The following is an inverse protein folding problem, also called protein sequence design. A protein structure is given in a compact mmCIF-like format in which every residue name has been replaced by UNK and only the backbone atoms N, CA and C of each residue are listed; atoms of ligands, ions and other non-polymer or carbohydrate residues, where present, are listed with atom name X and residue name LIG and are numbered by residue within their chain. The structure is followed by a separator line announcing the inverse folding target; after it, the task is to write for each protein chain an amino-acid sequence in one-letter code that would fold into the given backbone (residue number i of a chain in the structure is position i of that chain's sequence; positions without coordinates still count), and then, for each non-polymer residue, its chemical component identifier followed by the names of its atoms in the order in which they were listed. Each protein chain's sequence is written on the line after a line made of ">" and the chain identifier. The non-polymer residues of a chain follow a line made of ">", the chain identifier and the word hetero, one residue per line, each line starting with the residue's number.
data_IF_524245601162
#
_entry.id   IF_524245601162
#
_cell.length_a   1.000
_cell.length_b   1.000
_cell.length_c   1.000
_cell.angle_alpha   90.00
_cell.angle_beta   90.00
_cell.angle_gamma   90.00
#
_symmetry.space_group_name_H-M   'P 1'
#
loop_
_entity.id
_entity.type
_entity.pdbx_description
1 polymer ?
#
# COMPACT_ATOMS: atom_id res chain seq x y z
N UNK A 1 -59.23 7.42 7.44
CA UNK A 1 -57.89 6.81 8.24
C UNK A 1 -57.24 5.97 7.10
N UNK A 2 -57.94 4.97 6.54
CA UNK A 2 -57.11 4.17 5.62
C UNK A 2 -55.90 4.30 5.01
N UNK A 3 -56.36 5.95 4.55
CA UNK A 3 -55.10 6.14 3.42
C UNK A 3 -54.39 6.92 4.41
N UNK A 4 -53.92 7.18 5.23
CA UNK A 4 -53.10 8.16 6.13
C UNK A 4 -52.24 6.62 6.48
N UNK A 5 -52.92 5.83 6.88
CA UNK A 5 -52.01 5.03 7.44
C UNK A 5 -50.90 4.22 6.36
N UNK A 6 -51.32 4.12 4.87
CA UNK A 6 -51.03 3.42 4.03
C UNK A 6 -49.55 4.42 3.44
N UNK A 7 -49.85 6.20 3.72
CA UNK A 7 -48.75 6.75 3.19
C UNK A 7 -47.29 6.46 4.03
N UNK A 8 -48.22 6.67 5.41
CA UNK A 8 -47.53 6.63 6.93
C UNK A 8 -46.18 5.25 6.12
N UNK A 9 -46.88 4.22 5.96
CA UNK A 9 -46.38 2.40 5.60
C UNK A 9 -45.44 2.97 4.80
N UNK A 10 -45.97 3.50 3.36
CA UNK A 10 -44.94 3.97 2.35
C UNK A 10 -43.75 5.10 2.92
N UNK A 11 -43.88 5.72 3.43
CA UNK A 11 -42.84 6.51 4.24
C UNK A 11 -41.90 5.69 5.16
N UNK A 12 -42.37 5.02 5.86
CA UNK A 12 -41.49 3.64 6.93
C UNK A 12 -40.28 3.03 6.30
N UNK A 13 -41.42 2.75 4.79
CA UNK A 13 -39.94 1.45 3.52
C UNK A 13 -39.08 2.67 3.49
N UNK A 14 -39.28 3.96 2.95
CA UNK A 14 -37.80 4.54 2.45
C UNK A 14 -36.63 4.77 3.53
N UNK A 15 -37.02 4.45 4.78
CA UNK A 15 -36.35 4.70 5.91
C UNK A 15 -35.45 3.54 6.14
N UNK A 16 -35.55 2.26 5.41
CA UNK A 16 -35.33 1.02 5.61
C UNK A 16 -34.45 0.59 4.61
N UNK A 17 -34.29 1.69 3.54
CA UNK A 17 -33.13 1.46 2.23
C UNK A 17 -32.37 2.24 2.25
N UNK A 18 -31.71 3.11 3.48
CA UNK A 18 -30.46 3.95 3.51
C UNK A 18 -29.53 3.21 4.35
N UNK A 19 -29.50 2.54 4.56
CA UNK A 19 -28.49 1.11 5.08
C UNK A 19 -27.68 0.69 3.94
N UNK A 20 -27.45 1.54 2.91
CA UNK A 20 -26.54 1.12 1.96
C UNK A 20 -25.22 1.27 2.66
N UNK A 21 -24.04 0.07 2.68
CA UNK A 21 -22.92 -0.03 3.18
C UNK A 21 -22.03 1.31 2.64
N UNK A 22 -21.55 1.67 3.58
CA UNK A 22 -20.87 3.27 2.96
C UNK A 22 -19.64 2.58 2.32
N UNK A 23 -18.98 2.83 1.24
CA UNK A 23 -17.82 2.22 1.02
C UNK A 23 -16.72 3.83 1.04
N UNK A 24 -15.91 3.66 1.84
CA UNK A 24 -14.65 4.22 2.41
C UNK A 24 -13.94 3.94 1.59
N UNK A 25 -13.12 5.16 1.70
CA UNK A 25 -11.69 4.96 0.40
C UNK A 25 -10.91 3.89 1.48
N UNK A 26 -9.91 3.62 1.08
CA UNK A 26 -8.60 3.22 1.60
C UNK A 26 -7.84 4.13 2.19
N UNK A 27 -7.51 4.38 3.36
CA UNK A 27 -6.51 5.25 4.16
C UNK A 27 -5.44 5.92 3.24
N UNK A 28 -4.58 4.84 2.64
CA UNK A 28 -3.78 5.11 1.49
C UNK A 28 -3.82 5.76 0.60
N UNK A 29 -5.42 5.71 -0.06
CA UNK A 29 -5.12 6.99 -1.41
C UNK A 29 -5.79 7.75 -0.61
N UNK A 30 -5.70 8.27 0.56
CA UNK A 30 -6.04 9.90 1.00
C UNK A 30 -4.81 10.56 0.98
N UNK A 31 -5.08 11.69 -0.54
CA UNK A 31 -4.03 12.88 -0.89
C UNK A 31 -4.50 14.30 -0.14
N UNK A 32 -3.73 15.06 0.05
CA UNK A 32 -3.65 16.37 0.89
C UNK A 32 -4.02 16.89 -0.81
N UNK A 33 -4.71 18.00 -0.27
CA UNK A 33 -4.92 19.22 -1.42
C UNK A 33 -3.78 20.16 -1.71
N UNK A 34 -3.55 20.68 -2.50
CA UNK A 34 -2.31 21.43 -3.14
C UNK A 34 -1.15 21.02 -2.28
N UNK A 35 -0.87 19.57 -2.69
CA UNK A 35 0.24 18.67 -2.98
C UNK A 35 0.43 18.21 -3.89
N UNK A 36 1.92 17.83 -4.44
CA UNK A 36 2.35 17.27 -5.51
C UNK A 36 2.01 15.80 -5.13
N UNK A 37 2.04 14.86 -6.33
CA UNK A 37 1.81 13.55 -6.44
C UNK A 37 2.02 12.97 -8.01
N UNK A 38 2.68 11.76 -7.79
CA UNK A 38 3.14 11.02 -9.04
C UNK A 38 1.77 10.01 -9.36
N UNK A 39 2.00 9.82 -10.22
CA UNK A 39 1.71 8.69 -10.91
C UNK A 39 2.13 7.40 -10.78
N UNK A 40 1.82 6.55 -10.78
CA UNK A 40 2.36 5.07 -9.56
C UNK A 40 2.07 4.63 -11.69
N UNK A 41 0.90 3.95 -11.58
CA UNK A 41 0.51 3.28 -13.34
C UNK A 41 1.33 3.60 -14.21
N UNK A 42 1.42 2.70 -15.03
CA UNK A 42 2.03 3.01 -16.40
C UNK A 42 1.81 3.85 -17.34
N UNK A 43 0.55 3.89 -17.57
CA UNK A 43 -0.60 5.14 -17.77
C UNK A 43 -1.62 5.15 -16.73
N UNK A 44 -2.40 6.79 -17.08
CA UNK A 44 -3.43 7.28 -16.25
C UNK A 44 -3.96 7.74 -17.44
N UNK A 45 -5.54 7.57 -17.31
CA UNK A 45 -6.70 8.62 -18.22
C UNK A 45 -6.88 9.92 -17.03
N UNK A 46 -6.69 10.84 -17.68
CA UNK A 46 -7.11 12.23 -17.32
C UNK A 46 -8.39 12.37 -17.93
N UNK A 47 -9.31 13.00 -16.71
CA UNK A 47 -11.21 12.74 -17.43
C UNK A 47 -11.61 14.34 -16.89
N UNK A 48 -12.77 14.93 -18.06
CA UNK A 48 -13.41 15.46 -18.27
C UNK A 48 -14.17 15.78 -17.20
N UNK A 49 -14.53 14.55 -16.56
CA UNK A 49 -15.23 14.51 -15.03
C UNK A 49 -14.75 13.10 -14.00
N UNK A 50 -15.34 13.10 -13.09
CA UNK A 50 -15.04 11.89 -11.71
C UNK A 50 -15.88 10.86 -12.20
N UNK A 51 -15.39 9.93 -13.10
CA UNK A 51 -15.96 8.99 -13.45
C UNK A 51 -15.32 7.49 -14.55
N UNK A 52 -15.60 6.73 -14.56
CA UNK A 52 -15.18 5.16 -15.45
C UNK A 52 -15.76 5.92 -16.67
N UNK A 53 -16.67 6.23 -16.97
CA UNK A 53 -17.44 6.18 -18.34
C UNK A 53 -17.38 7.49 -19.12
N UNK A 54 -16.57 8.84 -18.07
CA UNK A 54 -16.83 10.11 -18.12
C UNK A 54 -15.31 10.22 -19.56
N UNK A 55 -15.56 11.13 -20.20
CA UNK A 55 -14.79 12.07 -21.37
C UNK A 55 -13.12 12.09 -21.10
N UNK A 56 -12.66 11.02 -22.12
CA UNK A 56 -10.73 10.90 -21.84
C UNK A 56 -10.24 12.39 -21.98
N UNK A 57 -9.65 13.14 -21.77
CA UNK A 57 -8.99 14.53 -22.54
C UNK A 57 -7.93 13.95 -22.39
N UNK A 58 -7.07 13.36 -21.52
CA UNK A 58 -5.56 12.95 -21.43
C UNK A 58 -5.14 11.89 -21.21
N UNK A 59 -3.50 11.62 -21.19
CA UNK A 59 -3.64 10.30 -20.65
C UNK A 59 -1.82 10.89 -19.75
N UNK A 60 -1.55 10.67 -18.86
CA UNK A 60 -0.19 10.34 -17.71
C UNK A 60 0.22 9.26 -17.58
N UNK A 61 1.80 9.27 -17.94
CA UNK A 61 2.53 8.00 -17.69
C UNK A 61 3.22 8.05 -16.23
N UNK A 62 3.59 6.83 -16.03
CA UNK A 62 4.43 6.72 -14.36
C UNK A 62 5.14 7.72 -14.20
N UNK A 63 5.49 8.39 -13.21
CA UNK A 63 6.01 9.53 -12.36
C UNK A 63 5.76 10.86 -12.86
N UNK A 64 5.22 11.20 -13.83
CA UNK A 64 4.35 12.63 -14.32
C UNK A 64 3.90 12.78 -12.68
N UNK A 65 4.12 14.31 -12.43
CA UNK A 65 3.77 15.15 -10.96
C UNK A 65 2.78 15.51 -11.64
N UNK A 66 1.60 15.48 -10.82
CA UNK A 66 0.65 15.93 -10.82
C UNK A 66 0.34 16.87 -9.69
N UNK A 67 -0.60 18.27 -9.64
CA UNK A 67 -0.98 18.66 -8.08
C UNK A 67 -2.75 17.97 -7.76
N UNK A 68 -2.68 17.86 -6.31
CA UNK A 68 -4.21 17.54 -5.87
C UNK A 68 -5.04 19.12 -6.25
N UNK A 69 -5.63 19.14 -6.89
CA UNK A 69 -6.85 20.40 -6.29
C UNK A 69 -7.69 20.39 -5.23
N UNK A 70 -8.35 18.82 -5.89
CA UNK A 70 -9.39 18.93 -4.75
C UNK A 70 -9.69 17.43 -4.40
N UNK A 71 -10.56 16.34 -3.69
CA UNK A 71 -10.72 15.50 -3.23
C UNK A 71 -12.50 15.52 -3.55
N UNK A 72 -13.24 14.45 -4.59
CA UNK A 72 -14.22 14.63 -4.90
C UNK A 72 -14.83 13.71 -3.97
N UNK A 73 -15.42 14.14 -2.57
CA UNK A 73 -16.50 13.55 -1.53
C UNK A 73 -18.12 13.43 -1.77
N UNK A 74 -18.51 14.22 -2.84
CA UNK A 74 -19.67 13.54 -3.02
C UNK A 74 -19.93 12.95 -4.07
N UNK A 75 -19.04 12.18 -4.96
CA UNK A 75 -19.14 11.13 -5.95
C UNK A 75 -18.54 9.65 -4.97
N UNK A 76 -19.08 8.66 -4.88
CA UNK A 76 -19.53 7.56 -4.54
C UNK A 76 -17.81 7.01 -4.62
N UNK A 77 -17.03 6.33 -3.75
CA UNK A 77 -16.26 5.93 -3.83
C UNK A 77 -16.10 4.81 -5.16
N UNK A 78 -14.98 4.77 -5.82
CA UNK A 78 -14.76 3.89 -6.82
C UNK A 78 -13.54 2.63 -6.04
N UNK A 79 -14.25 1.54 -6.27
CA UNK A 79 -13.72 0.04 -5.96
C UNK A 79 -13.29 -0.94 -6.78
N UNK A 80 -11.88 -1.18 -7.48
CA UNK A 80 -11.17 -1.30 -8.49
C UNK A 80 -10.60 -2.79 -7.94
N UNK A 81 -11.58 -4.36 -7.71
CA UNK A 81 -10.49 -4.94 -6.90
C UNK A 81 -11.01 -4.52 -5.39
N UNK A 82 -9.82 -4.96 -4.39
CA UNK A 82 -9.96 -4.37 -3.32
C UNK A 82 -9.23 -2.95 -2.67
N UNK A 83 -8.72 -2.43 -4.05
CA UNK A 83 -8.72 -0.94 -4.35
C UNK A 83 -9.72 0.03 -4.04
N UNK A 84 -10.32 0.54 -2.83
CA UNK A 84 -11.22 1.78 -2.53
C UNK A 84 -10.30 2.67 -2.98
N UNK A 85 -10.93 3.88 -3.95
CA UNK A 85 -10.48 5.36 -3.77
C UNK A 85 -11.58 6.14 -4.41
N UNK A 86 -11.48 7.97 -4.20
CA UNK A 86 -12.15 8.93 -4.09
C UNK A 86 -11.23 8.68 -5.74
N UNK A 87 -12.12 9.72 -6.17
CA UNK A 87 -11.94 10.85 -7.79
C UNK A 87 -10.76 12.13 -6.78
N UNK A 88 -10.20 12.24 -7.88
CA UNK A 88 -9.42 13.65 -7.59
C UNK A 88 -9.11 14.46 -8.48
N UNK A 89 -9.49 15.90 -8.27
CA UNK A 89 -9.30 16.63 -9.43
C UNK A 89 -7.51 17.19 -9.35
N UNK A 90 -7.01 17.38 -10.57
CA UNK A 90 -5.94 17.54 -10.41
C UNK A 90 -5.36 18.85 -11.38
N UNK A 91 -4.26 18.91 -11.34
CA UNK A 91 -3.45 20.18 -12.29
C UNK A 91 -2.47 19.54 -12.76
N UNK A 92 -2.02 19.08 -14.22
CA UNK A 92 -0.85 19.17 -14.12
C UNK A 92 -0.22 19.59 -15.97
N UNK A 93 1.02 19.59 -16.15
CA UNK A 93 1.46 20.44 -16.81
C UNK A 93 1.90 19.48 -18.01
N UNK A 94 1.30 20.49 -19.16
CA UNK A 94 1.25 19.57 -20.78
C UNK A 94 2.07 20.63 -21.52
N UNK A 95 3.35 20.30 -21.86
CA UNK A 95 4.11 21.13 -22.24
C UNK A 95 4.38 22.68 -21.82
N UNK A 96 3.53 23.86 -22.03
CA UNK A 96 3.81 25.15 -21.43
C UNK A 96 2.59 25.53 -20.55
N UNK A 97 1.47 24.54 -20.93
CA UNK A 97 0.08 25.08 -20.31
C UNK A 97 -0.05 24.14 -18.77
N UNK A 98 -0.41 24.82 -18.43
CA UNK A 98 -1.40 24.05 -17.19
C UNK A 98 -2.94 23.58 -17.54
N UNK A 99 -3.01 22.36 -17.71
CA UNK A 99 -3.92 21.51 -17.58
C UNK A 99 -4.60 21.03 -16.48
N UNK A 100 -6.01 21.30 -16.78
CA UNK A 100 -6.62 20.16 -15.35
C UNK A 100 -7.92 19.17 -15.90
N UNK A 101 -8.09 18.22 -14.92
CA UNK A 101 -8.81 17.21 -14.93
C UNK A 101 -9.12 16.08 -13.99
N UNK A 102 -9.72 14.80 -13.84
CA UNK A 102 -9.84 14.24 -13.23
C UNK A 102 -9.15 12.66 -13.70
N UNK A 103 -8.61 11.87 -12.28
CA UNK A 103 -8.18 10.70 -11.89
C UNK A 103 -8.76 10.04 -10.92
N UNK A 104 -8.67 8.93 -10.61
CA UNK A 104 -8.75 8.12 -9.99
C UNK A 104 -7.39 7.79 -8.82
N UNK A 105 -7.68 7.97 -7.45
CA UNK A 105 -6.93 7.87 -6.75
C UNK A 105 -6.03 6.79 -6.37
N UNK A 106 -6.55 5.59 -6.91
CA UNK A 106 -6.00 4.49 -6.84
C UNK A 106 -5.15 4.01 -7.64
N UNK A 107 -4.76 5.11 -8.61
CA UNK A 107 -4.09 4.75 -9.83
C UNK A 107 -2.71 5.83 -9.62
N UNK A 108 -2.37 6.85 -8.39
CA UNK A 108 -1.24 7.88 -7.54
C UNK A 108 -0.51 6.92 -6.41
N UNK A 109 0.92 7.22 -6.49
CA UNK A 109 1.79 6.59 -5.74
C UNK A 109 1.17 6.92 -4.11
N UNK A 110 1.27 5.96 -3.54
CA UNK A 110 1.22 6.16 -2.07
C UNK A 110 2.08 6.85 -1.21
N UNK A 111 3.18 6.39 -1.77
CA UNK A 111 4.38 7.57 -1.77
C UNK A 111 5.52 7.33 -2.73
N UNK A 112 6.44 8.38 -2.41
CA UNK A 112 7.34 8.24 -3.14
C UNK A 112 8.79 9.37 -2.70
N UNK A 113 10.00 9.04 -3.19
CA UNK A 113 11.22 9.13 -2.71
C UNK A 113 12.02 9.98 -4.03
N UNK A 114 13.18 10.70 -3.76
CA UNK A 114 14.09 11.13 -4.37
C UNK A 114 15.29 11.00 -4.41
N UNK A 115 16.21 10.24 -4.90
CA UNK A 115 17.45 10.34 -4.02
C UNK A 115 18.34 9.80 -5.84
N UNK A 116 19.81 10.45 -5.47
CA UNK A 116 20.61 10.12 -6.53
C UNK A 116 20.36 10.71 -7.94
N UNK A 117 19.28 11.57 -8.30
CA UNK A 117 18.50 11.52 -9.52
C UNK A 117 17.62 10.47 -10.08
N UNK A 118 17.38 9.40 -8.84
CA UNK A 118 15.87 8.71 -9.18
C UNK A 118 14.67 9.02 -8.15
N UNK A 119 13.67 8.68 -9.00
CA UNK A 119 12.52 8.52 -8.34
C UNK A 119 12.08 7.45 -8.13
N UNK A 120 11.94 7.34 -6.44
CA UNK A 120 11.32 5.79 -6.17
C UNK A 120 9.73 5.88 -6.24
N UNK A 121 8.69 5.05 -6.33
CA UNK A 121 7.39 5.38 -6.39
C UNK A 121 6.66 3.90 -6.13
N UNK A 122 6.27 3.77 -4.57
CA UNK A 122 5.37 2.91 -3.98
C UNK A 122 3.80 3.00 -4.61
N UNK A 123 3.50 2.11 -5.13
CA UNK A 123 1.89 1.89 -4.91
C UNK A 123 1.38 0.39 -5.14
N UNK A 124 0.03 0.67 -5.06
CA UNK A 124 -0.81 -0.47 -5.42
C UNK A 124 -1.05 -0.76 -7.01
N UNK A 125 -0.64 -1.92 -7.05
CA UNK A 125 -0.79 -2.53 -8.62
C UNK A 125 -2.44 -2.97 -8.77
N UNK A 126 -2.45 -4.11 -8.49
CA UNK A 126 -3.56 -4.86 -8.66
C UNK A 126 -3.71 -5.79 -7.32
N UNK A 127 -5.49 -6.45 -7.29
CA UNK A 127 -5.57 -7.22 -6.48
C UNK A 127 -5.68 -8.84 -7.44
N UNK A 128 -5.25 -9.17 -7.10
CA UNK A 128 -5.39 -10.67 -7.11
C UNK A 128 -6.00 -12.47 -6.81
N UNK A 129 -6.46 -12.87 -7.17
CA UNK A 129 -7.15 -14.43 -6.65
C UNK A 129 -6.34 -15.25 -6.32
N UNK A 130 -6.17 -15.46 -4.53
CA UNK A 130 -5.43 -16.71 -4.48
C UNK A 130 -5.95 -17.61 -3.17
N UNK A 131 -5.54 -18.69 -4.00
CA UNK A 131 -6.37 -20.29 -3.33
C UNK A 131 -5.57 -20.71 -1.95
N UNK A 132 -6.61 -20.16 -1.25
CA UNK A 132 -6.15 -20.87 0.51
C UNK A 132 -6.28 -22.19 0.58
N UNK A 133 -5.23 -22.82 0.85
CA UNK A 133 -5.23 -24.34 0.87
C UNK A 133 -5.55 -24.99 1.90
N UNK A 134 -5.69 -24.43 3.21
CA UNK A 134 -6.37 -24.26 4.43
C UNK A 134 -7.79 -24.23 4.46
N UNK A 135 -8.27 -23.53 3.74
CA UNK A 135 -9.58 -23.50 3.80
C UNK A 135 -10.78 -23.46 2.71
N UNK A 136 -9.26 -24.40 1.24
CA UNK A 136 -9.76 -24.24 0.02
C UNK A 136 -10.81 -23.06 -0.68
N UNK A 137 -10.62 -22.22 -0.05
CA UNK A 137 -11.18 -20.62 -0.63
C UNK A 137 -10.65 -20.11 -1.16
N UNK A 138 -10.79 -19.12 -2.61
CA UNK A 138 -10.61 -17.92 -2.97
C UNK A 138 -10.45 -16.76 -2.06
N UNK A 139 -9.45 -16.10 -2.01
CA UNK A 139 -9.24 -14.96 -1.34
C UNK A 139 -8.23 -13.80 -2.07
N UNK A 140 -8.76 -12.44 -1.62
CA UNK A 140 -8.54 -11.89 -2.73
C UNK A 140 -6.96 -10.92 -2.01
N UNK A 141 -6.34 -10.81 -2.80
CA UNK A 141 -4.62 -10.06 -2.64
C UNK A 141 -4.28 -9.09 -2.89
N UNK A 142 -4.04 -8.26 -2.46
CA UNK A 142 -3.58 -6.96 -2.94
C UNK A 142 -2.03 -7.25 -3.22
N UNK A 143 -1.25 -6.81 -4.37
CA UNK A 143 -0.21 -6.67 -4.71
C UNK A 143 0.48 -5.21 -5.26
N UNK A 144 1.54 -4.99 -4.53
CA UNK A 144 2.04 -3.77 -4.31
C UNK A 144 2.92 -3.67 -5.76
N UNK A 145 4.33 -1.99 -5.59
CA UNK A 145 4.85 -2.48 -6.14
C UNK A 145 5.72 -1.11 -5.94
N UNK A 146 7.40 -1.23 -5.85
CA UNK A 146 8.12 0.06 -5.97
C UNK A 146 8.55 0.01 -7.62
N UNK A 147 8.58 1.36 -8.01
CA UNK A 147 9.30 1.58 -9.29
C UNK A 147 10.49 2.72 -8.88
N UNK A 148 11.82 2.06 -9.77
CA UNK A 148 12.57 3.19 -10.19
C UNK A 148 12.83 3.64 -11.09
N UNK A 149 12.42 4.90 -11.24
CA UNK A 149 12.74 5.91 -12.17
C UNK A 149 13.49 6.91 -12.58
N UNK A 150 14.07 7.05 -13.70
CA UNK A 150 14.95 8.21 -14.38
C UNK A 150 14.52 9.02 -15.32
N UNK A 151 13.78 10.44 -14.89
CA UNK A 151 12.59 11.05 -16.01
C UNK A 151 11.63 10.12 -16.06
N UNK A 152 11.12 9.96 -16.60
CA UNK A 152 9.98 9.09 -17.55
C UNK A 152 10.52 7.94 -17.90
N UNK A 153 11.28 7.51 -17.45
CA UNK A 153 12.52 5.70 -17.94
C UNK A 153 12.05 5.18 -16.77
N UNK A 154 11.28 3.99 -16.66
CA UNK A 154 11.80 2.54 -16.18
C UNK A 154 12.70 2.21 -15.84
N UNK A 155 13.33 2.30 -14.69
CA UNK A 155 14.79 1.37 -14.17
C UNK A 155 14.89 0.20 -14.16
N UNK A 156 13.49 -0.36 -12.99
CA UNK A 156 13.62 -1.50 -12.38
C UNK A 156 12.01 -1.25 -11.81
N UNK A 157 11.38 -2.82 -11.66
CA UNK A 157 10.32 -2.69 -10.62
C UNK A 157 10.20 -4.04 -9.98
N UNK A 158 9.63 -4.16 -8.83
CA UNK A 158 9.49 -5.21 -8.13
C UNK A 158 8.14 -5.16 -7.56
N UNK A 159 7.17 -6.52 -7.32
CA UNK A 159 6.12 -6.81 -6.81
C UNK A 159 5.93 -7.36 -5.45
N UNK A 160 5.65 -6.90 -4.91
CA UNK A 160 5.11 -7.72 -3.19
C UNK A 160 3.61 -7.75 -2.46
N UNK A 161 3.32 -8.41 -1.70
CA UNK A 161 2.00 -8.62 -2.00
C UNK A 161 1.91 -7.66 -0.46
N UNK A 162 0.40 -7.24 -0.18
CA UNK A 162 0.41 -6.13 0.86
C UNK A 162 -0.96 -6.52 1.83
N UNK A 163 -1.21 -7.51 1.80
CA UNK A 163 -2.55 -8.24 2.31
C UNK A 163 -3.75 -8.04 1.93
N UNK A 164 -4.82 -7.37 2.12
CA UNK A 164 -5.95 -7.62 1.71
C UNK A 164 -6.74 -6.04 1.78
N UNK A 165 -7.94 -6.16 1.86
CA UNK A 165 -8.45 -4.53 1.73
C UNK A 165 -8.21 -4.16 3.06
N UNK A 166 -8.40 -4.83 4.30
CA UNK A 166 -8.28 -4.31 5.31
C UNK A 166 -7.12 -4.29 5.60
N UNK A 167 -5.73 -3.76 5.72
CA UNK A 167 -4.61 -3.56 5.66
C UNK A 167 -4.42 -2.21 4.87
N UNK A 168 -5.39 -1.59 4.13
CA UNK A 168 -5.03 -0.37 3.08
C UNK A 168 -4.92 0.61 3.80
N UNK A 169 -5.36 0.91 5.05
CA UNK A 169 -5.60 1.83 6.29
C UNK A 169 -4.47 3.00 5.61
N UNK A 170 -3.23 2.79 6.36
CA UNK A 170 -2.15 3.53 6.90
C UNK A 170 -0.85 2.77 5.66
N UNK A 171 -0.29 3.47 4.89
CA UNK A 171 0.86 3.37 4.71
C UNK A 171 2.17 4.20 4.60
N UNK A 172 3.79 3.93 4.81
CA UNK A 172 4.69 4.70 5.11
C UNK A 172 5.45 3.93 3.66
N UNK A 173 6.50 5.03 3.49
CA UNK A 173 7.85 4.73 2.21
C UNK A 173 9.22 5.33 2.40
N UNK A 174 9.64 4.88 2.77
CA UNK A 174 11.42 5.61 3.14
C UNK A 174 12.67 5.08 2.80
N UNK A 175 13.16 6.20 2.91
CA UNK A 175 14.57 5.43 2.31
C UNK A 175 15.60 5.11 4.02
N UNK A 176 16.09 4.36 3.89
CA UNK A 176 17.40 3.92 5.52
C UNK A 176 18.36 4.25 4.48
N UNK A 177 19.63 3.33 5.66
CA UNK A 177 20.95 3.36 5.39
C UNK A 177 20.91 2.04 4.68
N UNK A 178 22.31 1.65 3.95
CA UNK A 178 22.25 0.88 3.53
C UNK A 178 22.38 -0.60 4.32
N UNK A 179 22.48 -0.34 5.98
CA UNK A 179 22.78 -1.32 7.10
C UNK A 179 24.41 -1.71 6.80
N UNK A 180 25.11 -1.14 6.47
CA UNK A 180 26.10 -1.99 6.40
C UNK A 180 26.32 -3.14 5.50
N UNK A 181 25.50 -3.46 4.68
CA UNK A 181 25.29 -4.51 3.79
C UNK A 181 26.44 -4.58 3.23
N UNK A 182 27.32 -5.07 2.37
CA UNK A 182 28.08 -4.57 1.18
C UNK A 182 27.50 -4.46 -0.23
N UNK A 183 28.28 -3.79 -0.64
CA UNK A 183 27.61 -3.38 -2.13
C UNK A 183 26.37 -2.56 -2.04
N UNK A 184 25.45 -2.53 -0.90
CA UNK A 184 24.25 -2.06 -0.62
C UNK A 184 24.20 -0.28 -0.84
N UNK A 185 23.45 0.75 -1.60
CA UNK A 185 23.68 2.03 -1.47
C UNK A 185 22.65 2.58 -0.51
N UNK A 186 21.69 1.59 -0.12
CA UNK A 186 20.50 1.86 0.53
C UNK A 186 19.33 1.07 1.00
N UNK A 187 18.36 1.42 1.60
CA UNK A 187 17.53 0.07 1.58
C UNK A 187 16.07 0.97 1.43
N UNK A 188 15.10 0.74 0.55
CA UNK A 188 13.80 1.03 0.53
C UNK A 188 13.09 0.71 1.62
N UNK A 189 12.34 1.13 2.18
CA UNK A 189 10.94 0.65 3.17
C UNK A 189 9.86 0.80 3.23
N UNK A 190 9.08 0.03 2.58
CA UNK A 190 7.74 0.01 2.55
C UNK A 190 6.93 -0.39 3.17
N UNK A 191 5.89 -0.04 4.17
CA UNK A 191 5.16 -0.69 5.14
C UNK A 191 3.33 -0.02 4.06
N UNK A 192 2.66 -1.26 4.79
CA UNK A 192 0.87 -0.86 4.86
C UNK A 192 0.60 -1.54 6.27
N UNK A 193 -0.74 -1.27 6.63
CA UNK A 193 -1.16 -1.70 8.35
C UNK A 193 -2.52 -1.31 8.29
N UNK A 194 -3.43 -1.95 8.86
CA UNK A 194 -4.91 -1.60 9.26
C UNK A 194 -4.39 -1.11 10.29
N UNK A 195 -5.97 -0.51 10.59
CA UNK A 195 -6.37 0.48 12.21
C UNK A 195 -6.79 -0.10 13.55
N UNK A 196 -6.91 -1.40 13.06
CA UNK A 196 -7.54 -2.19 14.23
C UNK A 196 -7.01 -3.66 14.52
N UNK A 197 -6.83 -3.86 15.95
CA UNK A 197 -6.39 -5.19 16.53
C UNK A 197 -6.43 -6.37 15.67
N UNK A 198 -5.70 -7.33 15.37
CA UNK A 198 -5.93 -8.63 14.70
C UNK A 198 -5.72 -8.28 13.50
N UNK A 199 -5.68 -6.92 12.96
CA UNK A 199 -5.13 -6.68 11.49
C UNK A 199 -3.49 -6.34 11.13
N UNK A 200 -2.95 -7.02 10.57
CA UNK A 200 -1.61 -7.00 10.01
C UNK A 200 -1.39 -6.47 9.88
N UNK A 201 0.54 -5.57 9.83
CA UNK A 201 0.97 -4.62 9.35
C UNK A 201 1.94 -5.69 8.23
N UNK A 202 2.11 -5.08 7.08
CA UNK A 202 3.45 -5.60 6.55
C UNK A 202 4.23 -4.26 5.96
N UNK A 203 5.66 -5.07 6.46
CA UNK A 203 6.71 -4.10 6.20
C UNK A 203 7.73 -4.93 4.83
N UNK A 204 7.82 -3.93 4.10
CA UNK A 204 8.82 -4.69 2.95
C UNK A 204 10.10 -4.16 2.75
N UNK A 205 10.98 -4.49 3.20
CA UNK A 205 12.53 -4.40 2.80
C UNK A 205 12.80 -4.38 1.37
N UNK A 206 13.70 -3.37 0.64
CA UNK A 206 13.90 -3.24 -0.71
C UNK A 206 15.50 -2.76 -0.52
N UNK A 207 16.51 -4.13 -0.88
CA UNK A 207 18.00 -3.37 -0.79
C UNK A 207 17.77 -2.58 -2.31
N UNK A 208 18.57 -1.49 -2.33
CA UNK A 208 19.06 -0.71 -3.50
C UNK A 208 20.60 -0.69 -3.99
N UNK A 209 21.08 -1.60 -5.14
CA UNK A 209 21.88 -0.99 -5.66
C UNK A 209 22.37 -1.50 -7.00
N UNK A 210 23.56 -0.72 -7.78
CA UNK A 210 24.23 -1.14 -8.92
C UNK A 210 22.25 -0.53 -9.97
N UNK A 211 21.42 0.09 -9.79
CA UNK A 211 20.40 0.03 -9.65
C UNK A 211 19.56 -0.91 -10.25
N UNK A 212 19.75 -1.70 -9.50
CA UNK A 212 18.99 -3.27 -8.90
C UNK A 212 17.85 -3.07 -7.76
N UNK A 213 16.87 -3.47 -7.96
CA UNK A 213 16.25 -3.76 -6.15
C UNK A 213 15.99 -5.04 -6.10
N UNK A 214 16.28 -5.41 -5.13
CA UNK A 214 16.63 -7.02 -4.32
C UNK A 214 15.34 -6.87 -2.76
N UNK A 215 14.08 -7.70 -3.05
CA UNK A 215 13.65 -7.64 -2.10
C UNK A 215 14.21 -8.73 -1.04
N UNK A 216 14.02 -7.91 -0.11
CA UNK A 216 14.24 -9.36 1.05
C UNK A 216 12.60 -9.86 1.55
N UNK A 217 12.74 -11.31 2.47
CA UNK A 217 11.39 -11.60 2.77
C UNK A 217 10.53 -10.53 3.41
N UNK A 218 9.01 -10.26 3.17
CA UNK A 218 8.15 -9.63 4.03
C UNK A 218 8.44 -9.84 5.56
N UNK A 219 8.03 -8.96 6.39
CA UNK A 219 8.01 -8.96 7.75
C UNK A 219 6.57 -8.66 7.63
N UNK A 220 5.75 -9.93 8.74
CA UNK A 220 4.41 -9.41 9.19
C UNK A 220 4.24 -9.00 10.71
N UNK A 221 3.21 -8.04 11.02
CA UNK A 221 3.05 -7.99 12.84
C UNK A 221 2.02 -8.07 12.86
N UNK A 222 1.58 -8.47 13.75
CA UNK A 222 -0.19 -8.96 14.25
C UNK A 222 -0.14 -9.07 15.44
N UNK A 223 -1.59 -7.91 16.50
CA UNK A 223 -1.44 -8.29 17.54
C UNK A 223 -2.75 -8.16 18.24
N UNK A 224 -3.48 -8.86 19.24
CA UNK A 224 -4.64 -8.24 20.02
C UNK A 224 -4.11 -7.70 21.48
N UNK A 225 -4.43 -6.70 21.45
CA UNK A 225 -3.70 -6.23 22.82
C UNK A 225 -4.45 -7.16 24.64
N UNK A 226 -3.37 -7.64 25.15
CA UNK A 226 -3.94 -8.96 26.19
C UNK A 226 -4.19 -9.87 25.37
N UNK A 227 -3.84 -10.62 24.23
CA UNK A 227 -4.34 -11.76 23.88
C UNK A 227 -3.20 -12.62 23.68
N UNK A 228 -2.85 -12.10 21.87
CA UNK A 228 -1.66 -12.40 21.01
C UNK A 228 -0.71 -11.82 20.82
N UNK A 229 0.24 -11.74 20.15
CA UNK A 229 1.29 -11.00 18.73
C UNK A 229 1.53 -11.76 18.12
N UNK A 230 1.96 -12.13 17.21
CA UNK A 230 3.05 -12.01 15.66
C UNK A 230 4.15 -10.98 15.56
N UNK A 231 5.42 -10.87 16.21
CA UNK A 231 6.12 -9.81 15.56
C UNK A 231 7.41 -10.51 14.64
N UNK A 232 7.34 -9.90 13.46
CA UNK A 232 8.89 -9.93 12.75
C UNK A 232 9.55 -8.94 12.63
N UNK A 233 10.81 -9.24 12.71
CA UNK A 233 12.46 -7.57 12.89
C UNK A 233 13.15 -8.39 12.24
N UNK A 234 13.87 -7.44 11.52
CA UNK A 234 14.96 -7.74 11.05
C UNK A 234 16.63 -7.19 11.75
N UNK A 235 17.15 -8.28 12.00
CA UNK A 235 18.42 -7.23 12.90
C UNK A 235 19.75 -7.08 11.06
N UNK A 236 20.01 -6.33 11.38
CA UNK A 236 20.91 -6.20 10.23
C UNK A 236 22.56 -5.59 11.07
N UNK A 237 23.93 -5.50 9.99
CA UNK A 237 24.79 -5.57 10.77
C UNK A 237 25.32 -4.52 11.85
N UNK A 238 24.71 -3.07 11.18
CA UNK A 238 24.53 -2.41 11.98
C UNK A 238 24.00 -1.60 13.26
N UNK A 239 22.66 -3.31 13.47
CA UNK A 239 22.35 -2.94 14.64
C UNK A 239 22.77 -3.69 15.90
N UNK A 240 22.15 -3.29 16.89
CA UNK A 240 22.78 -4.43 18.45
C UNK A 240 22.59 -6.27 18.26
N UNK A 241 23.58 -6.70 18.01
CA UNK A 241 23.46 -8.37 17.66
C UNK A 241 23.48 -8.39 16.35
N UNK A 242 23.98 -7.28 15.44
CA UNK A 242 24.08 -7.67 13.68
C UNK A 242 26.03 -8.67 13.50
N UNK A 243 25.36 -9.16 12.49
CA UNK A 243 27.15 -10.11 12.43
C UNK A 243 27.00 -9.29 10.57
N UNK A 244 28.26 -8.76 10.27
CA UNK A 244 28.74 -8.56 9.06
C UNK A 244 28.36 -9.29 7.93
N UNK A 245 27.67 -9.14 6.94
CA UNK A 245 27.27 -9.39 5.73
C UNK A 245 25.84 -10.31 6.18
N UNK A 246 24.87 -10.09 6.72
CA UNK A 246 24.40 -10.85 6.70
C UNK A 246 22.75 -9.91 7.35
N UNK A 247 21.67 -10.79 7.28
CA UNK A 247 20.27 -9.96 7.76
C UNK A 247 19.64 -11.09 8.99
N UNK A 248 19.16 -11.37 10.08
CA UNK A 248 18.84 -11.95 10.94
C UNK A 248 17.02 -11.77 11.10
N UNK A 249 16.38 -12.21 10.48
CA UNK A 249 14.99 -12.49 10.85
C UNK A 249 14.51 -13.11 11.85
N UNK A 250 14.10 -11.68 13.23
CA UNK A 250 13.96 -12.69 14.18
C UNK A 250 12.19 -12.83 14.26
N UNK A 251 11.64 -13.41 15.35
CA UNK A 251 10.30 -13.83 15.12
C UNK A 251 9.74 -14.38 16.47
N UNK A 252 8.84 -13.25 17.16
CA UNK A 252 8.46 -13.45 18.35
C UNK A 252 6.87 -13.65 18.17
N UNK A 253 6.66 -14.97 18.70
CA UNK A 253 5.11 -15.39 19.03
C UNK A 253 5.02 -14.90 20.79
N UNK A 254 3.53 -14.77 21.37
CA UNK A 254 3.36 -14.11 22.70
C UNK A 254 1.59 -14.85 22.31
N UNK A 255 1.22 -15.73 23.72
CA UNK A 255 -0.17 -16.08 23.49
C UNK A 255 -0.47 -15.75 25.04
N UNK A 256 -1.27 -15.11 25.43
CA UNK A 256 -1.96 -15.17 27.23
C UNK A 256 -3.11 -16.48 27.06
N UNK A 257 -3.00 -17.15 27.91
CA UNK A 257 -4.07 -17.96 28.57
C UNK A 257 -4.80 -17.77 29.09
N UNK A 258 -6.36 -18.16 29.38
CA UNK A 258 -7.37 -17.75 30.21
C UNK A 258 -7.13 -17.55 31.87
N UNK A 259 -5.77 -18.13 32.39
CA UNK A 259 -5.29 -17.14 33.36
C UNK A 259 -4.44 -16.55 33.54
N UNK A 260 -3.75 -15.60 32.58
CA UNK A 260 -3.23 -14.26 32.46
C UNK A 260 -2.02 -14.92 32.25
N UNK A 261 -1.36 -16.24 32.02
CA UNK A 261 -0.15 -16.62 31.73
C UNK A 261 0.45 -16.37 30.57
N UNK A 262 1.68 -16.12 30.28
CA UNK A 262 1.98 -15.12 28.85
C UNK A 262 3.04 -16.34 28.70
N UNK A 263 2.99 -16.81 27.43
CA UNK A 263 3.96 -17.78 26.95
C UNK A 263 4.24 -17.27 25.20
N UNK A 264 5.35 -17.31 25.54
CA UNK A 264 6.19 -16.83 24.27
C UNK A 264 7.36 -17.70 23.73
N UNK A 265 7.22 -18.06 22.04
CA UNK A 265 8.22 -18.99 21.36
C UNK A 265 8.73 -17.66 20.74
N UNK A 266 10.13 -18.16 20.48
CA UNK A 266 10.83 -17.14 19.50
C UNK A 266 11.86 -18.24 18.98
N UNK A 267 11.87 -17.52 17.10
CA UNK A 267 12.79 -17.91 16.63
C UNK A 267 13.43 -17.10 15.53
N UNK A 268 14.23 -17.58 14.97
CA UNK A 268 15.08 -16.93 13.78
C UNK A 268 15.96 -17.50 12.45
N UNK A 269 15.91 -16.69 11.79
CA UNK A 269 16.45 -16.98 10.26
C UNK A 269 17.58 -16.21 9.83
N UNK A 270 18.90 -16.69 9.78
CA UNK A 270 19.92 -15.90 9.44
C UNK A 270 20.20 -15.91 7.70
N UNK A 271 20.24 -14.98 7.11
CA UNK A 271 20.13 -15.08 5.61
C UNK A 271 21.63 -14.31 5.84
N UNK A 272 22.80 -15.19 4.85
CA UNK A 272 23.80 -14.74 4.15
C UNK A 272 23.62 -13.92 2.89
N UNK A 273 24.21 -12.95 2.66
CA UNK A 273 24.59 -11.50 2.10
C UNK A 273 25.94 -11.62 1.36
N UNK A 274 25.95 -12.00 0.19
CA UNK A 274 27.18 -11.86 -0.68
C UNK A 274 27.82 -10.56 -1.46
N UNK A 275 26.97 -9.56 -1.41
CA UNK A 275 27.01 -8.51 -2.47
C UNK A 275 25.91 -8.41 -3.35
N UNK A 276 25.53 -9.62 -3.79
CA UNK A 276 24.10 -9.40 -5.30
C UNK A 276 23.09 -9.74 -4.61
N UNK A 277 23.26 -11.72 -4.06
CA UNK A 277 21.68 -12.26 -3.29
C UNK A 277 21.94 -12.32 -1.67
N UNK A 278 21.17 -13.01 -1.39
CA UNK A 278 21.27 -13.51 -0.11
C UNK A 278 20.66 -15.18 -0.54
N UNK A 279 21.22 -16.12 0.48
CA UNK A 279 20.70 -17.35 1.29
C UNK A 279 20.61 -17.72 2.71
N UNK A 280 19.15 -19.01 2.93
CA UNK A 280 19.27 -18.70 4.43
C UNK A 280 20.40 -19.55 4.81
N UNK A 281 21.28 -19.71 5.69
CA UNK A 281 22.26 -19.87 6.25
C UNK A 281 21.66 -21.87 6.77
#
# INVERSE_FOLDING_TARGET
>A
MKTLWTALFLLTLQLLTAQENEVYADGVFNFTENKNQKIFTDWTRVRKEPGVNAQILDSLQSNQQITILKKEETIPVLQLGERKANWYKISYQKGEIMTEGYIWGGNLSVGYRNKNGYDFLFGLSKTVDRKNKSLNEIEKQNIAGIKVMEGNTLIEEIYFDTGRGEELSTASFNIESSHKLQDVEFTLKAMVSGEACGIAAYDQYILYKDKKLIALPQLMNVGDAGAYYHSEEYVFPNDKGGIPNTFILKVEDMETDDKDRETKKRSSKTYLWNGSSYKLK
#
